data_IF_293019808946
#
_entry.id   IF_293019808946
#
_cell.length_a   1.000
_cell.length_b   1.000
_cell.length_c   1.000
_cell.angle_alpha   90.00
_cell.angle_beta   90.00
_cell.angle_gamma   90.00
#
_symmetry.space_group_name_H-M   'P 1'
#
loop_
_entity.id
_entity.type
_entity.pdbx_description
1 polymer ?
#
# COMPACT_ATOMS: atom_id res chain seq x y z
N UNK A 1 -10.44 -13.96 -16.92
CA UNK A 1 -9.97 -14.55 -15.63
C UNK A 1 -8.14 -14.92 -16.62
N UNK A 2 -7.13 -14.11 -16.68
CA UNK A 2 -5.58 -14.77 -17.14
C UNK A 2 -4.87 -14.82 -16.06
N UNK A 3 -4.14 -16.04 -16.18
CA UNK A 3 -2.97 -15.80 -14.91
C UNK A 3 -1.73 -15.58 -15.35
N UNK A 4 -1.05 -14.31 -15.05
CA UNK A 4 0.16 -14.03 -15.08
C UNK A 4 1.37 -14.47 -14.51
N UNK A 5 1.88 -15.40 -14.81
CA UNK A 5 3.06 -15.55 -14.10
C UNK A 5 4.50 -15.17 -14.35
N UNK A 6 5.42 -14.24 -13.64
CA UNK A 6 6.25 -13.51 -14.25
C UNK A 6 7.45 -14.39 -13.70
N UNK A 7 8.64 -14.66 -14.16
CA UNK A 7 10.03 -15.14 -13.26
C UNK A 7 11.15 -15.24 -14.28
N UNK A 8 12.17 -15.42 -13.88
CA UNK A 8 13.49 -14.94 -14.73
C UNK A 8 13.77 -15.13 -15.93
N UNK A 9 13.08 -15.84 -16.75
CA UNK A 9 12.84 -15.83 -18.51
C UNK A 9 11.65 -14.86 -18.69
N UNK A 10 10.68 -14.57 -18.22
CA UNK A 10 9.91 -13.93 -18.97
C UNK A 10 9.33 -12.14 -18.32
N UNK A 11 10.56 -12.21 -17.33
CA UNK A 11 10.77 -10.79 -16.90
C UNK A 11 10.36 -8.93 -17.39
N UNK A 12 9.65 -8.60 -17.22
CA UNK A 12 9.53 -7.09 -18.07
C UNK A 12 10.41 -6.63 -17.85
N UNK A 13 10.99 -5.84 -18.49
CA UNK A 13 12.29 -4.56 -18.81
C UNK A 13 11.65 -3.81 -19.46
N UNK A 14 10.40 -2.61 -19.55
CA UNK A 14 10.24 -1.46 -20.57
C UNK A 14 10.47 -0.43 -20.16
N UNK A 15 11.26 0.48 -21.12
CA UNK A 15 11.24 1.96 -21.33
C UNK A 15 9.96 2.47 -21.72
N UNK A 16 9.29 3.21 -20.85
CA UNK A 16 7.95 4.09 -21.16
C UNK A 16 8.55 5.57 -21.82
N UNK A 17 7.96 5.95 -22.78
CA UNK A 17 8.36 7.45 -23.59
C UNK A 17 6.94 7.93 -22.99
N UNK A 18 5.48 7.54 -22.71
CA UNK A 18 4.53 7.68 -21.95
C UNK A 18 3.90 7.52 -20.91
N UNK A 19 2.41 7.36 -20.74
CA UNK A 19 1.54 6.95 -19.02
C UNK A 19 1.51 5.59 -19.06
N UNK A 20 2.07 4.59 -20.26
CA UNK A 20 1.68 3.30 -20.72
C UNK A 20 2.32 2.40 -19.73
N UNK A 21 1.40 1.54 -18.53
CA UNK A 21 2.42 0.57 -17.52
C UNK A 21 2.87 -0.18 -18.29
N UNK A 22 3.79 -1.11 -17.66
CA UNK A 22 4.53 -2.32 -18.03
C UNK A 22 3.25 -3.46 -17.95
N UNK A 23 2.72 -3.71 -17.03
CA UNK A 23 1.53 -5.12 -17.34
C UNK A 23 0.22 -4.08 -16.76
N UNK A 24 -0.85 -4.34 -17.24
CA UNK A 24 -2.61 -4.28 -17.22
C UNK A 24 -3.27 -5.11 -17.15
N UNK A 25 -3.70 -5.10 -15.84
CA UNK A 25 -4.37 -6.04 -15.19
C UNK A 25 -6.11 -5.69 -15.40
N UNK A 26 -6.88 -6.65 -15.76
CA UNK A 26 -8.16 -6.86 -15.81
C UNK A 26 -9.19 -7.12 -14.82
N UNK A 27 -10.22 -7.21 -15.20
CA UNK A 27 -11.51 -8.05 -13.94
C UNK A 27 -10.75 -9.71 -14.02
N UNK A 28 -10.94 -9.69 -12.57
CA UNK A 28 -10.20 -11.09 -12.17
C UNK A 28 -9.07 -11.88 -12.81
N UNK A 29 -8.10 -11.10 -13.22
CA UNK A 29 -6.69 -11.37 -13.62
C UNK A 29 -6.48 -11.91 -12.32
N UNK A 30 -5.05 -12.61 -12.24
CA UNK A 30 -3.96 -13.15 -11.53
C UNK A 30 -2.52 -12.42 -12.49
N UNK A 31 -1.84 -11.71 -11.24
CA UNK A 31 -0.62 -11.61 -10.75
C UNK A 31 0.24 -12.52 -10.74
N UNK A 32 1.54 -13.36 -10.78
CA UNK A 32 2.52 -13.67 -9.36
C UNK A 32 3.79 -13.51 -10.07
N UNK A 33 4.27 -12.53 -9.78
CA UNK A 33 6.03 -12.51 -9.57
C UNK A 33 6.67 -13.54 -8.90
N UNK A 34 7.42 -14.34 -9.49
CA UNK A 34 8.36 -14.87 -8.39
C UNK A 34 9.49 -14.71 -8.06
N UNK A 35 10.53 -14.85 -6.90
CA UNK A 35 11.14 -14.64 -6.33
C UNK A 35 12.33 -14.04 -6.94
N UNK A 36 12.55 -14.84 -8.62
CA UNK A 36 13.70 -14.61 -9.34
C UNK A 36 13.28 -13.57 -10.60
N UNK A 37 11.48 -13.34 -10.41
CA UNK A 37 10.62 -12.42 -11.75
C UNK A 37 11.08 -11.07 -11.98
N UNK A 38 10.94 -10.19 -12.42
CA UNK A 38 10.88 -8.94 -12.23
C UNK A 38 9.60 -8.22 -12.48
N UNK A 39 9.63 -7.30 -12.85
CA UNK A 39 8.42 -5.83 -13.59
C UNK A 39 9.44 -5.14 -13.41
N UNK A 40 10.10 -3.86 -14.24
CA UNK A 40 10.36 -2.75 -14.53
C UNK A 40 10.10 -1.87 -15.14
N UNK A 41 9.89 -0.80 -15.00
CA UNK A 41 9.13 0.40 -15.74
C UNK A 41 9.82 1.57 -15.77
N UNK A 42 10.84 1.92 -16.79
CA UNK A 42 11.72 3.24 -16.70
C UNK A 42 10.93 4.28 -17.33
N UNK A 43 11.59 5.70 -17.47
CA UNK A 43 10.84 6.82 -18.17
C UNK A 43 9.27 7.15 -17.45
N UNK A 44 8.72 8.22 -18.33
CA UNK A 44 7.87 8.65 -17.51
C UNK A 44 6.99 8.27 -16.97
N UNK A 45 6.24 8.81 -15.84
CA UNK A 45 5.38 8.66 -14.78
C UNK A 45 4.00 7.82 -15.58
N UNK A 46 4.28 6.11 -15.44
CA UNK A 46 3.85 5.11 -15.61
C UNK A 46 4.00 4.22 -14.86
N UNK A 47 2.98 3.59 -14.14
CA UNK A 47 3.06 2.31 -12.96
C UNK A 47 3.44 0.69 -13.89
N UNK A 48 4.52 0.43 -13.11
CA UNK A 48 5.29 -1.08 -13.20
C UNK A 48 4.16 -1.92 -13.54
N UNK A 49 2.76 -1.97 -12.60
CA UNK A 49 1.38 -2.60 -13.08
C UNK A 49 0.10 -1.72 -12.69
N UNK A 50 -0.75 -2.02 -13.39
CA UNK A 50 -1.92 -1.27 -13.48
C UNK A 50 -2.89 -1.78 -13.51
N UNK A 51 -4.15 -1.50 -13.65
CA UNK A 51 -5.47 -2.06 -13.79
C UNK A 51 -6.35 -1.59 -14.96
N UNK A 52 -7.15 -2.13 -15.74
CA UNK A 52 -8.35 -1.43 -16.50
C UNK A 52 -9.54 -0.59 -15.77
N UNK A 53 -9.78 0.59 -16.00
CA UNK A 53 -10.99 0.81 -15.45
C UNK A 53 -12.06 -0.17 -15.17
N UNK A 54 -12.55 -0.11 -13.74
CA UNK A 54 -13.59 -0.92 -13.15
C UNK A 54 -12.82 -2.21 -12.98
N UNK A 55 -11.66 -2.90 -12.58
CA UNK A 55 -11.52 -4.12 -12.25
C UNK A 55 -11.99 -4.16 -10.72
N UNK A 56 -12.31 -5.87 -10.67
CA UNK A 56 -12.93 -6.03 -9.86
C UNK A 56 -12.14 -7.42 -9.44
N UNK A 57 -11.88 -8.10 -8.51
CA UNK A 57 -11.31 -9.40 -8.40
C UNK A 57 -9.76 -9.84 -8.49
N UNK A 58 -9.33 -8.83 -8.71
CA UNK A 58 -7.43 -8.63 -9.45
C UNK A 58 -6.93 -9.45 -7.77
N UNK A 59 -6.03 -10.24 -8.53
CA UNK A 59 -5.36 -10.83 -7.44
C UNK A 59 -3.39 -10.55 -7.58
N UNK A 60 -3.01 -9.52 -6.91
CA UNK A 60 -1.62 -9.65 -7.29
C UNK A 60 -0.55 -10.30 -5.97
N UNK A 61 0.07 -11.32 -6.34
CA UNK A 61 1.14 -11.92 -5.49
C UNK A 61 2.65 -11.98 -6.11
N UNK A 62 2.85 -10.92 -5.12
CA UNK A 62 4.95 -10.63 -5.35
C UNK A 62 6.00 -10.70 -4.09
N UNK A 63 6.21 -12.46 -5.32
CA UNK A 63 7.72 -12.68 -4.35
C UNK A 63 8.68 -12.03 -4.79
N UNK A 64 9.28 -11.48 -6.20
CA UNK A 64 10.04 -10.86 -7.00
C UNK A 64 10.13 -9.33 -7.09
N UNK A 65 10.21 -8.67 -7.52
CA UNK A 65 10.66 -7.14 -7.94
C UNK A 65 9.24 -6.40 -9.46
N UNK A 66 8.88 -5.40 -7.92
CA UNK A 66 8.01 -4.72 -9.57
C UNK A 66 8.36 -2.97 -8.98
N UNK A 67 8.89 -2.68 -9.90
CA UNK A 67 9.68 -0.90 -9.73
C UNK A 67 9.30 -0.08 -11.03
N UNK A 68 8.63 1.06 -10.69
CA UNK A 68 8.31 2.01 -11.76
C UNK A 68 9.39 3.12 -11.07
N UNK A 69 10.37 3.78 -11.97
CA UNK A 69 11.43 4.61 -11.62
C UNK A 69 10.42 6.05 -11.78
N UNK A 70 9.44 6.53 -12.73
CA UNK A 70 9.37 7.88 -12.20
C UNK A 70 7.52 7.82 -11.84
N UNK A 71 7.14 6.24 -11.59
CA UNK A 71 5.25 6.15 -11.65
C UNK A 71 5.07 5.24 -10.09
N UNK A 72 3.91 5.07 -9.89
CA UNK A 72 3.57 3.68 -9.17
C UNK A 72 4.15 2.71 -9.43
N UNK A 73 4.60 1.37 -8.15
CA UNK A 73 4.86 0.35 -8.49
C UNK A 73 3.98 -0.63 -8.71
N UNK A 74 2.93 -0.21 -8.46
CA UNK A 74 1.39 -1.12 -8.28
C UNK A 74 0.12 -0.20 -8.18
N UNK A 75 -0.56 0.30 -9.21
CA UNK A 75 -1.55 1.21 -9.32
C UNK A 75 -3.00 0.33 -9.87
N UNK A 76 -3.49 0.14 -8.67
CA UNK A 76 -5.18 -0.85 -9.22
C UNK A 76 -6.30 0.12 -8.83
N UNK A 77 -6.61 0.59 -9.99
CA UNK A 77 -8.20 2.05 -10.22
C UNK A 77 -9.19 0.68 -9.32
N UNK A 78 -10.34 1.74 -8.50
CA UNK A 78 -11.51 1.61 -8.30
C UNK A 78 -12.34 1.02 -9.08
N UNK A 79 -13.31 0.06 -8.54
CA UNK A 79 -14.19 -0.07 -9.19
C UNK A 79 -15.12 1.09 -9.32
N UNK A 80 -15.91 1.17 -10.38
CA UNK A 80 -17.36 2.39 -10.64
C UNK A 80 -18.66 2.01 -9.92
N UNK A 81 -18.80 0.41 -10.06
CA UNK A 81 -20.02 -0.41 -9.71
C UNK A 81 -20.76 -1.20 -8.55
N UNK A 82 -19.45 -2.09 -8.17
CA UNK A 82 -19.87 -3.26 -7.80
C UNK A 82 -18.11 -3.36 -6.90
N UNK A 83 -18.56 -4.03 -5.33
CA UNK A 83 -18.55 -4.17 -4.65
C UNK A 83 -17.03 -5.75 -4.46
N UNK A 84 -16.74 -5.86 -5.64
CA UNK A 84 -15.79 -6.81 -5.77
C UNK A 84 -13.70 -6.20 -5.32
N UNK A 85 -13.34 -7.43 -4.64
CA UNK A 85 -12.46 -6.63 -3.85
C UNK A 85 -11.39 -7.03 -4.32
N UNK A 86 -10.01 -6.26 -4.59
CA UNK A 86 -9.02 -6.47 -5.10
C UNK A 86 -7.31 -6.62 -3.71
N UNK A 87 -6.60 -7.72 -4.15
CA UNK A 87 -5.99 -8.22 -3.54
C UNK A 87 -4.50 -7.87 -3.63
N UNK A 88 -3.62 -7.52 -2.77
CA UNK A 88 -2.45 -7.28 -2.98
C UNK A 88 -1.16 -7.59 -2.15
N UNK A 89 -0.80 -8.96 -2.21
CA UNK A 89 0.32 -9.44 -1.19
C UNK A 89 1.82 -9.20 -1.69
N UNK A 90 2.31 -8.45 -0.89
CA UNK A 90 3.81 -8.93 -1.12
C UNK A 90 4.03 -9.55 -0.22
N UNK A 91 4.79 -10.55 -1.21
CA UNK A 91 5.37 -12.22 -0.14
C UNK A 91 7.07 -11.28 1.10
N UNK A 92 7.53 -11.97 1.30
CA UNK A 92 8.67 -11.85 2.48
C UNK A 92 10.05 -11.57 1.38
N UNK A 93 9.95 -12.20 0.27
CA UNK A 93 10.84 -11.91 -0.46
C UNK A 93 10.60 -10.59 -1.42
N UNK A 94 9.18 -10.22 -1.75
CA UNK A 94 8.30 -9.26 -2.60
C UNK A 94 9.39 -7.90 -2.01
N UNK A 95 9.68 -7.22 -3.47
CA UNK A 95 10.13 -5.91 -3.26
C UNK A 95 9.38 -4.72 -4.00
N UNK A 96 8.26 -3.93 -3.86
CA UNK A 96 7.49 -2.71 -4.27
C UNK A 96 8.23 -1.76 -4.09
N UNK A 97 8.53 -0.79 -5.29
CA UNK A 97 9.02 0.42 -5.39
C UNK A 97 8.03 0.94 -6.26
N UNK A 98 7.20 2.21 -5.82
CA UNK A 98 7.36 3.91 -7.15
C UNK A 98 8.50 4.80 -6.80
N UNK A 99 8.37 5.68 -7.74
CA UNK A 99 8.82 7.01 -7.63
C UNK A 99 9.41 7.51 -6.02
N UNK A 100 10.24 7.72 -5.57
CA UNK A 100 11.05 8.38 -4.56
C UNK A 100 10.80 9.95 -4.40
N UNK A 101 10.18 10.77 -5.74
CA UNK A 101 10.58 12.21 -5.70
C UNK A 101 9.76 12.59 -6.39
N UNK A 102 7.97 12.17 -7.24
CA UNK A 102 7.29 12.71 -7.49
C UNK A 102 5.48 12.33 -7.43
N UNK A 103 5.92 12.12 -6.15
CA UNK A 103 4.67 11.45 -5.69
C UNK A 103 3.85 10.16 -6.33
N UNK A 104 5.28 9.60 -6.57
CA UNK A 104 5.60 7.86 -7.13
C UNK A 104 5.07 7.22 -5.15
N UNK A 105 4.21 6.04 -5.75
CA UNK A 105 3.64 5.31 -4.87
C UNK A 105 4.08 3.89 -5.04
N UNK A 106 4.52 3.00 -4.14
CA UNK A 106 5.14 1.41 -3.88
C UNK A 106 3.42 0.70 -4.28
N UNK A 107 2.52 0.77 -3.27
CA UNK A 107 1.28 0.04 -3.71
C UNK A 107 -0.08 1.54 -3.49
N UNK A 108 -0.57 1.61 -4.90
CA UNK A 108 -2.32 2.46 -4.88
C UNK A 108 -3.01 1.01 -4.90
N UNK A 109 -3.62 0.96 -3.85
CA UNK A 109 -5.00 0.13 -3.70
C UNK A 109 -6.51 0.70 -3.59
N UNK A 110 -6.80 1.15 -4.95
CA UNK A 110 -7.85 1.94 -4.64
C UNK A 110 -9.23 0.87 -3.80
N UNK A 111 -9.35 -0.35 -4.11
CA UNK A 111 -10.57 -0.84 -3.04
C UNK A 111 -9.70 -2.60 -3.07
N UNK A 112 -9.72 -3.08 -1.34
CA UNK A 112 -9.33 -4.15 -0.47
C UNK A 112 -8.42 -4.20 -0.08
N UNK A 113 -7.90 -5.05 -0.12
CA UNK A 113 -6.54 -5.63 0.80
C UNK A 113 -5.54 -5.39 0.55
N UNK A 114 -4.42 -4.86 1.53
CA UNK A 114 -3.26 -5.27 1.07
C UNK A 114 -2.09 -6.14 2.13
N UNK A 115 -1.83 -7.40 2.06
CA UNK A 115 -0.83 -7.73 2.93
C UNK A 115 0.81 -7.61 2.23
N UNK A 116 1.48 -6.86 3.71
CA UNK A 116 2.93 -6.78 3.56
C UNK A 116 4.04 -7.76 4.14
N UNK A 117 4.43 -8.88 3.62
CA UNK A 117 5.40 -8.75 4.54
C UNK A 117 6.73 -9.00 3.71
N UNK A 118 7.67 -7.79 2.34
CA UNK A 118 7.99 -7.55 2.26
C UNK A 118 8.75 -6.07 2.13
N UNK A 119 8.83 -5.76 1.52
CA UNK A 119 9.24 -4.03 0.86
C UNK A 119 8.56 -3.35 0.66
N UNK A 120 8.08 -2.25 0.87
CA UNK A 120 7.05 -1.25 0.06
C UNK A 120 7.90 0.12 -0.34
N UNK A 121 8.22 0.70 -1.03
CA UNK A 121 9.09 1.95 -0.73
C UNK A 121 8.38 2.62 -1.74
N UNK A 122 8.02 4.47 -1.34
CA UNK A 122 7.82 5.28 -2.86
C UNK A 122 7.71 6.67 -2.27
N UNK A 123 7.25 7.66 -2.19
CA UNK A 123 7.31 9.10 -1.89
C UNK A 123 5.91 8.81 -0.92
N UNK A 124 5.05 7.86 -1.26
CA UNK A 124 4.22 7.13 -0.76
C UNK A 124 4.16 5.67 -0.51
N UNK A 125 4.67 5.18 0.30
CA UNK A 125 4.69 3.97 0.37
C UNK A 125 3.08 3.30 -0.05
N UNK A 126 2.41 3.27 1.12
CA UNK A 126 1.04 2.38 0.68
C UNK A 126 -0.13 3.54 0.24
N UNK A 127 -0.88 3.61 -0.75
CA UNK A 127 -2.07 4.90 -0.81
C UNK A 127 -3.24 3.95 -0.89
N UNK A 128 -4.09 4.12 -0.41
CA UNK A 128 -5.98 4.20 -0.37
C UNK A 128 -6.26 5.15 -0.64
N UNK A 129 -7.46 4.54 -2.07
CA UNK A 129 -7.73 5.92 -3.21
C UNK A 129 -9.36 6.28 -2.33
N UNK A 130 -9.79 7.37 -2.82
CA UNK A 130 -10.81 8.13 -2.11
C UNK A 130 -12.66 7.47 -2.38
N UNK A 131 -12.57 6.53 -2.99
CA UNK A 131 -14.09 5.79 -3.75
C UNK A 131 -14.91 5.35 -3.03
N UNK A 132 -15.75 5.89 -3.30
CA UNK A 132 -17.40 5.30 -2.46
C UNK A 132 -17.79 4.24 -2.51
N UNK A 133 -17.36 3.52 -1.72
CA UNK A 133 -17.70 1.94 -0.97
C UNK A 133 -17.33 2.08 0.56
N UNK A 134 -18.33 1.99 1.09
CA UNK A 134 -18.27 1.90 2.84
C UNK A 134 -17.29 0.40 3.13
N UNK A 135 -16.55 0.07 2.45
CA UNK A 135 -16.07 -1.08 2.59
C UNK A 135 -14.40 -1.34 3.51
N UNK A 136 -14.41 -1.88 4.54
CA UNK A 136 -12.96 -1.88 4.84
C UNK A 136 -11.34 -1.75 4.01
N UNK A 137 -10.64 -0.78 3.55
CA UNK A 137 -9.69 -0.49 3.23
C UNK A 137 -8.79 -1.04 4.31
N UNK A 138 -8.06 -2.22 4.19
CA UNK A 138 -7.51 -3.40 4.97
C UNK A 138 -5.75 -3.43 4.64
N UNK A 139 -4.90 -2.55 5.36
CA UNK A 139 -3.47 -2.73 5.21
C UNK A 139 -3.01 -3.96 6.29
N UNK A 140 -2.60 -4.99 6.32
CA UNK A 140 -2.10 -5.52 7.37
C UNK A 140 -0.04 -6.17 7.04
N UNK A 141 0.58 -5.39 8.19
CA UNK A 141 2.05 -5.10 7.90
C UNK A 141 2.77 -5.91 8.69
N UNK A 142 3.45 -6.95 8.11
CA UNK A 142 4.67 -7.83 8.80
C UNK A 142 5.71 -7.53 8.19
N UNK A 143 6.23 -6.81 7.06
CA UNK A 143 7.32 -6.62 6.29
C UNK A 143 7.44 -4.88 7.16
N UNK A 144 8.51 -4.18 5.62
CA UNK A 144 9.19 -2.81 5.54
C UNK A 144 8.20 -2.12 4.87
N UNK A 145 7.49 -0.98 5.44
CA UNK A 145 6.88 0.40 4.45
C UNK A 145 7.91 1.27 4.84
N UNK A 146 8.50 2.20 3.04
CA UNK A 146 8.99 2.89 3.61
C UNK A 146 8.52 4.41 2.67
N UNK A 147 8.23 5.35 3.56
CA UNK A 147 7.69 6.57 2.41
C UNK A 147 8.76 7.74 2.59
N UNK A 148 8.99 8.47 1.53
CA UNK A 148 9.46 9.91 1.88
C UNK A 148 8.70 10.87 2.26
N UNK A 149 7.26 11.15 2.01
CA UNK A 149 6.71 12.16 2.45
C UNK A 149 5.82 11.26 3.61
N UNK A 150 4.79 10.30 2.76
CA UNK A 150 4.21 9.33 3.43
C UNK A 150 4.36 7.74 3.71
N UNK A 151 4.42 6.82 4.40
CA UNK A 151 4.44 5.65 4.53
C UNK A 151 3.58 5.16 4.47
N UNK A 152 2.10 5.65 4.92
CA UNK A 152 0.93 5.31 4.86
C UNK A 152 -0.04 6.44 4.44
N UNK A 153 -0.92 6.72 3.63
CA UNK A 153 -1.92 7.82 3.40
C UNK A 153 -3.08 7.10 2.81
N UNK A 154 -4.14 7.22 3.92
CA UNK A 154 -5.67 6.97 4.14
C UNK A 154 -6.12 7.54 2.99
N UNK A 155 -7.77 7.56 2.91
CA UNK A 155 -8.42 8.07 2.24
C UNK A 155 -9.44 9.22 2.67
N UNK A 156 -10.86 9.08 2.73
CA UNK A 156 -11.95 9.99 2.81
C UNK A 156 -12.81 8.98 3.36
N UNK A 157 -12.77 8.24 3.98
CA UNK A 157 -13.37 6.76 4.67
C UNK A 157 -12.98 5.99 5.14
N UNK A 158 -14.00 4.53 5.89
CA UNK A 158 -12.86 3.92 6.79
C UNK A 158 -11.75 3.41 6.35
N UNK A 159 -10.67 3.24 6.85
CA UNK A 159 -9.36 2.84 6.59
C UNK A 159 -9.08 1.62 7.82
N UNK A 160 -8.51 0.74 7.65
CA UNK A 160 -7.85 0.15 8.53
C UNK A 160 -6.73 -0.54 8.24
N UNK A 161 -5.44 -0.02 9.33
CA UNK A 161 -4.29 -0.12 9.11
C UNK A 161 -3.95 -1.41 10.45
N UNK A 162 -3.40 -2.61 10.18
CA UNK A 162 -2.78 -3.19 11.17
C UNK A 162 -1.19 -3.35 10.77
N UNK A 163 -0.39 -3.18 11.76
CA UNK A 163 1.09 -3.15 11.83
C UNK A 163 1.43 -4.47 12.92
N UNK A 164 1.21 -5.96 12.16
CA UNK A 164 1.94 -6.70 13.07
C UNK A 164 3.22 -7.31 12.80
N UNK A 165 4.38 -6.75 14.07
CA UNK A 165 5.34 -7.28 13.89
C UNK A 165 6.32 -6.07 12.68
N UNK A 166 6.03 -5.67 11.88
CA UNK A 166 6.70 -4.76 10.83
C UNK A 166 6.90 -3.66 11.38
N UNK A 167 7.44 -3.25 10.11
CA UNK A 167 8.05 -1.28 10.46
C UNK A 167 7.58 -0.66 9.67
N UNK A 168 6.90 0.54 10.24
CA UNK A 168 6.86 1.84 9.17
C UNK A 168 7.55 2.77 9.27
N UNK A 169 8.47 3.49 8.00
CA UNK A 169 9.75 4.41 8.09
C UNK A 169 8.98 5.78 7.16
N UNK A 170 7.81 6.68 8.12
CA UNK A 170 7.51 7.62 7.72
C UNK A 170 6.13 8.31 8.18
N UNK A 171 5.74 9.26 7.97
CA UNK A 171 4.24 9.65 8.67
C UNK A 171 3.18 8.66 8.10
N UNK A 172 2.23 8.48 8.91
CA UNK A 172 0.98 7.58 8.93
C UNK A 172 -0.04 8.70 8.47
N UNK A 173 -1.22 9.24 7.68
CA UNK A 173 -2.17 10.01 7.50
C UNK A 173 -3.16 9.32 6.74
N UNK A 174 -4.01 9.03 7.97
CA UNK A 174 -5.11 8.37 7.73
C UNK A 174 -6.66 9.22 6.99
N UNK A 175 -6.19 10.20 7.37
CA UNK A 175 -7.35 11.65 6.64
C UNK A 175 -8.61 11.68 7.30
N UNK A 176 -9.46 11.96 6.49
CA UNK A 176 -10.95 12.08 7.30
C UNK A 176 -11.32 10.41 7.31
N UNK A 177 -12.19 10.21 8.49
CA UNK A 177 -12.61 8.82 7.93
C UNK A 177 -13.57 8.50 9.90
N UNK A 178 -13.54 6.92 9.85
CA UNK A 178 -13.94 6.87 11.53
C UNK A 178 -12.43 5.42 11.68
N UNK A 179 -11.15 5.69 10.93
CA UNK A 179 -10.37 5.19 11.06
C UNK A 179 -9.78 4.05 12.23
N UNK A 180 -9.07 2.67 12.11
CA UNK A 180 -8.33 2.09 13.08
C UNK A 180 -6.96 1.93 12.73
N UNK A 181 -6.45 2.01 13.61
CA UNK A 181 -4.78 2.07 13.73
C UNK A 181 -4.56 1.06 14.70
N UNK A 182 -3.63 -0.20 14.28
CA UNK A 182 -3.71 -1.09 15.41
C UNK A 182 -1.75 -1.36 15.15
N UNK A 183 -0.79 -1.97 16.47
CA UNK A 183 0.21 -2.19 15.96
C UNK A 183 0.11 -3.10 17.42
N UNK A 184 0.60 -3.86 16.50
CA UNK A 184 0.76 -5.30 17.63
C UNK A 184 2.26 -5.74 17.32
N UNK A 185 3.32 -5.65 17.94
CA UNK A 185 4.63 -5.85 17.90
C UNK A 185 5.56 -5.00 16.96
N UNK A 186 5.04 -4.42 15.74
CA UNK A 186 5.84 -3.56 14.95
C UNK A 186 6.41 -2.67 15.36
N UNK A 187 7.02 -1.67 14.72
CA UNK A 187 7.98 -0.22 15.10
C UNK A 187 7.30 0.46 14.05
N UNK A 188 7.46 2.23 14.16
CA UNK A 188 6.52 3.65 13.76
C UNK A 188 7.73 4.31 13.75
N UNK A 189 8.38 4.67 12.81
CA UNK A 189 9.52 5.90 13.21
C UNK A 189 8.88 7.38 12.96
N UNK A 190 7.61 7.46 12.89
CA UNK A 190 7.27 8.64 12.36
C UNK A 190 5.51 8.55 12.95
N UNK A 191 5.17 10.11 13.32
CA UNK A 191 3.76 10.45 13.97
C UNK A 191 2.66 9.88 12.51
N UNK A 192 1.66 9.04 13.67
CA UNK A 192 -0.10 9.04 12.87
C UNK A 192 -0.66 9.65 13.56
N UNK A 193 -1.17 10.08 12.01
CA UNK A 193 -2.74 11.13 12.08
C UNK A 193 -3.66 10.38 11.53
N UNK A 194 -4.57 10.57 12.49
CA UNK A 194 -5.72 9.81 12.13
C UNK A 194 -7.03 10.53 11.40
N UNK A 195 -6.37 11.77 11.78
CA UNK A 195 -7.40 12.92 11.20
C UNK A 195 -8.68 13.27 11.93
N UNK A 196 -9.90 13.12 11.28
CA UNK A 196 -11.08 13.54 11.35
C UNK A 196 -11.94 12.56 11.68
N UNK A 197 -12.72 12.12 12.29
CA UNK A 197 -13.67 11.12 12.81
C UNK A 197 -14.02 10.12 14.10
N UNK A 198 -14.29 9.31 14.28
CA UNK A 198 -14.41 8.55 15.28
C UNK A 198 -13.52 7.37 15.30
N UNK A 199 -11.95 7.97 15.88
CA UNK A 199 -11.01 6.66 14.97
C UNK A 199 -10.55 6.10 16.46
N UNK A 200 -10.79 4.89 15.99
CA UNK A 200 -9.74 3.92 17.05
C UNK A 200 -8.04 3.72 16.68
N UNK A 201 -7.27 3.97 17.78
CA UNK A 201 -5.94 3.66 18.06
C UNK A 201 -5.64 2.69 18.97
N UNK A 202 -4.90 1.43 18.65
CA UNK A 202 -4.67 0.22 19.62
C UNK A 202 -3.32 0.47 19.41
N UNK A 203 -2.37 -0.19 20.73
CA UNK A 203 -1.20 -0.10 20.89
C UNK A 203 -0.82 -1.97 21.27
N UNK A 204 -0.13 -2.78 21.07
CA UNK A 204 0.22 -4.19 22.20
C UNK A 204 1.64 -4.28 22.38
N UNK A 205 1.80 -4.53 22.92
CA UNK A 205 3.67 -4.92 22.90
C UNK A 205 4.61 -4.04 21.45
N UNK A 206 4.21 -2.82 21.56
CA UNK A 206 4.72 -1.60 20.35
C UNK A 206 5.80 -1.07 20.69
N UNK A 207 6.64 -1.07 19.23
CA UNK A 207 7.90 0.03 19.94
C UNK A 207 7.71 0.86 19.17
N UNK A 208 7.31 2.43 19.67
CA UNK A 208 7.45 3.56 19.00
C UNK A 208 8.68 4.55 19.79
N UNK A 209 9.27 4.76 18.49
CA UNK A 209 10.47 6.04 19.21
C UNK A 209 10.05 6.94 19.73
N UNK A 210 10.56 7.73 20.85
CA UNK A 210 9.98 8.75 21.31
C UNK A 210 9.68 9.89 20.95
N UNK A 211 9.74 9.86 19.41
CA UNK A 211 9.40 11.13 18.93
C UNK A 211 7.88 10.86 17.92
N UNK A 212 7.26 9.41 18.17
CA UNK A 212 6.02 9.16 17.16
C UNK A 212 4.78 9.09 18.18
N UNK A 213 4.28 10.30 18.11
CA UNK A 213 3.28 10.62 19.06
C UNK A 213 1.90 10.50 17.76
N UNK A 214 0.94 9.44 18.29
CA UNK A 214 -0.36 9.29 17.74
C UNK A 214 -1.17 10.55 17.59
N UNK A 215 -1.68 11.20 16.62
CA UNK A 215 -2.57 12.75 16.68
C UNK A 215 -4.21 12.33 16.45
N UNK A 216 -5.31 12.40 17.04
CA UNK A 216 -6.42 12.70 16.65
C UNK A 216 -7.06 13.54 17.19
N UNK A 217 -8.38 13.90 16.54
CA UNK A 217 -9.29 15.31 17.25
C UNK A 217 -9.99 14.19 18.33
N UNK A 218 -10.63 12.86 18.07
CA UNK A 218 -10.71 12.28 18.96
C UNK A 218 -10.61 10.91 18.88
N UNK A 219 -9.44 11.04 19.87
CA UNK A 219 -9.20 9.58 19.97
C UNK A 219 -10.37 8.80 21.13
N UNK A 220 -10.93 7.47 20.96
CA UNK A 220 -11.65 6.96 21.52
C UNK A 220 -10.54 5.00 22.30
N UNK A 221 -9.75 5.49 22.77
CA UNK A 221 -8.76 4.51 23.37
C UNK A 221 -7.75 4.97 24.31
N UNK A 222 -7.20 3.80 25.14
CA UNK A 222 -6.32 3.96 26.03
C UNK A 222 -4.89 3.71 25.11
N UNK A 223 -4.24 5.14 24.85
CA UNK A 223 -3.18 5.52 24.90
C UNK A 223 -1.88 4.78 25.70
N UNK A 224 -1.08 3.60 25.88
CA UNK A 224 -0.70 3.35 26.81
C UNK A 224 0.27 4.46 27.36
N UNK A 225 1.16 4.72 28.21
CA UNK A 225 1.58 6.14 28.81
C UNK A 225 2.76 6.28 28.68
N UNK A 226 3.58 5.15 27.90
CA UNK A 226 5.17 5.31 26.76
C UNK A 226 4.69 6.00 25.52
N UNK A 227 3.61 6.50 25.32
CA UNK A 227 3.39 6.63 23.46
C UNK A 227 2.61 7.84 23.58
N UNK A 228 2.23 8.83 24.80
CA UNK A 228 1.81 9.89 24.74
C UNK A 228 3.32 11.12 25.30
#
# INVERSE_FOLDING_TARGET
MTIYKIHAGNSIDKYSTGSSPGLTLKQYDVLRVEADGYIMVRGKYAPAVSSSWNPMGIEVYINGSVVSALGHGIDLAPPHESPGTNYVTVGTTGFVQGDLSNGGIGVRNAFGTITNHGVIVGDIGVQFSQTFYNGPKLLVNTGEINGTSFAIRGSSIYDYVENDGGVINGTVDLRDGNDTFVMKGGRSTSTVFLGRGNDIAAATASYTTPDTAIKSTAVKGTIPSWAA
#
